data_IF_113482581861
#
_entry.id   IF_113482581861
#
_cell.length_a   1.000
_cell.length_b   1.000
_cell.length_c   1.000
_cell.angle_alpha   90.00
_cell.angle_beta   90.00
_cell.angle_gamma   90.00
#
_symmetry.space_group_name_H-M   'P 1'
#
loop_
_entity.id
_entity.type
_entity.pdbx_description
1 polymer ?
#
# COMPACT_ATOMS: atom_id res chain seq x y z
N UNK A 1 -28.56 8.44 -25.36
CA UNK A 1 -28.98 7.16 -25.88
C UNK A 1 -28.00 6.22 -26.02
N UNK A 2 -27.09 6.24 -26.82
CA UNK A 2 -25.85 4.95 -26.59
C UNK A 2 -24.71 4.69 -25.81
N UNK A 3 -24.66 5.75 -24.79
CA UNK A 3 -24.03 5.69 -23.27
C UNK A 3 -24.90 4.81 -22.44
N UNK A 4 -26.18 5.43 -22.23
CA UNK A 4 -26.94 4.93 -21.05
C UNK A 4 -27.38 3.32 -21.26
N UNK A 5 -27.55 3.09 -23.03
CA UNK A 5 -27.51 1.52 -23.29
C UNK A 5 -26.60 0.96 -22.91
N UNK A 6 -25.74 1.37 -23.21
CA UNK A 6 -24.26 0.50 -22.56
C UNK A 6 -23.84 0.43 -21.17
N UNK A 7 -24.23 1.55 -20.48
CA UNK A 7 -23.96 1.47 -19.14
C UNK A 7 -24.95 0.92 -18.42
N UNK A 8 -26.67 0.53 -18.91
CA UNK A 8 -27.77 -0.61 -18.51
C UNK A 8 -27.18 -1.96 -18.86
N UNK A 9 -26.49 -2.55 -19.56
CA UNK A 9 -25.83 -3.33 -20.02
C UNK A 9 -24.55 -3.48 -19.18
N UNK A 10 -24.12 -2.82 -18.19
CA UNK A 10 -23.13 -2.70 -17.26
C UNK A 10 -21.65 -2.74 -17.95
N UNK A 11 -21.77 -2.43 -19.06
CA UNK A 11 -20.50 -2.38 -19.72
C UNK A 11 -19.27 -0.98 -19.32
N UNK A 12 -18.55 -0.79 -18.62
CA UNK A 12 -17.83 0.56 -18.10
C UNK A 12 -16.66 0.27 -19.48
N UNK A 13 -16.65 1.73 -19.75
CA UNK A 13 -15.22 2.11 -20.93
C UNK A 13 -14.93 3.46 -20.74
N UNK A 14 -15.13 4.42 -20.02
CA UNK A 14 -14.36 5.22 -19.59
C UNK A 14 -14.43 6.34 -18.40
N UNK A 15 -13.17 5.81 -17.40
CA UNK A 15 -13.39 6.06 -16.10
C UNK A 15 -12.24 7.23 -15.87
N UNK A 16 -12.95 7.84 -15.03
CA UNK A 16 -11.84 8.98 -14.18
C UNK A 16 -11.26 8.64 -12.77
N UNK A 17 -9.83 8.54 -12.61
CA UNK A 17 -9.11 8.26 -11.66
C UNK A 17 -8.13 9.60 -10.95
N UNK A 18 -8.62 10.13 -9.63
CA UNK A 18 -8.75 11.18 -8.97
C UNK A 18 -7.75 10.82 -7.59
N UNK A 19 -6.26 11.22 -7.88
CA UNK A 19 -5.53 10.85 -7.05
C UNK A 19 -4.90 12.39 -6.17
N UNK A 20 -4.28 12.21 -4.93
CA UNK A 20 -3.56 13.53 -4.30
C UNK A 20 -2.85 14.47 -5.47
N UNK A 21 -2.92 15.49 -4.71
CA UNK A 21 -1.84 16.36 -5.80
C UNK A 21 -0.15 16.31 -6.16
N UNK A 22 0.45 15.25 -5.01
CA UNK A 22 1.44 15.17 -4.98
C UNK A 22 1.88 13.97 -5.38
N UNK A 23 0.95 13.14 -5.71
CA UNK A 23 1.02 11.58 -6.10
C UNK A 23 1.61 11.26 -7.67
N UNK A 24 2.71 10.59 -7.47
CA UNK A 24 3.59 10.64 -8.80
C UNK A 24 3.19 9.19 -9.24
N UNK A 25 1.86 9.08 -10.16
CA UNK A 25 1.49 7.83 -10.72
C UNK A 25 2.87 7.23 -11.92
N UNK A 26 3.44 5.92 -11.90
CA UNK A 26 4.39 5.97 -12.91
C UNK A 26 4.87 4.65 -12.39
N UNK A 27 5.38 3.60 -13.71
CA UNK A 27 6.02 2.05 -13.75
C UNK A 27 7.17 2.82 -13.65
N UNK A 28 8.17 2.05 -12.64
CA UNK A 28 9.91 1.99 -12.71
C UNK A 28 10.57 1.70 -11.44
N UNK A 29 11.39 0.65 -11.62
CA UNK A 29 11.81 0.59 -10.78
C UNK A 29 12.46 1.24 -9.71
N UNK A 30 12.95 2.26 -9.76
CA UNK A 30 13.58 3.26 -9.02
C UNK A 30 12.97 4.46 -8.22
N UNK A 31 11.52 3.56 -8.01
CA UNK A 31 11.13 5.04 -7.52
C UNK A 31 10.47 4.81 -5.65
N UNK A 32 10.90 6.18 -5.14
CA UNK A 32 10.61 6.00 -3.46
C UNK A 32 9.04 5.38 -2.99
N UNK A 33 9.05 4.56 -2.26
CA UNK A 33 7.95 3.66 -2.17
C UNK A 33 7.12 4.80 -2.07
N UNK A 34 5.89 4.54 -2.09
CA UNK A 34 4.31 5.09 -2.43
C UNK A 34 3.02 3.61 -2.19
N UNK A 35 2.48 3.74 -1.22
CA UNK A 35 1.39 2.09 -0.69
C UNK A 35 0.56 2.66 -2.32
N UNK A 36 -0.34 3.96 -1.94
CA UNK A 36 -1.50 4.49 -2.59
C UNK A 36 -1.22 4.53 -4.64
N UNK A 37 0.13 5.37 -4.76
CA UNK A 37 0.63 5.20 -5.82
C UNK A 37 0.92 3.97 -7.03
N UNK A 38 1.34 2.97 -6.12
CA UNK A 38 1.66 1.86 -6.32
C UNK A 38 -0.01 0.74 -6.83
N UNK A 39 -0.65 1.15 -5.77
CA UNK A 39 -2.37 0.26 -6.39
C UNK A 39 -2.58 1.13 -7.03
N UNK A 40 -2.78 2.10 -7.32
CA UNK A 40 -3.47 2.93 -8.45
C UNK A 40 -2.78 3.03 -9.87
N UNK A 41 -1.23 2.89 -9.83
CA UNK A 41 -0.16 2.32 -11.09
C UNK A 41 -1.45 0.94 -11.38
N UNK A 42 -1.04 -0.12 -10.70
CA UNK A 42 -1.87 -1.41 -10.81
C UNK A 42 -3.48 -1.44 -11.78
N UNK A 43 -4.22 -0.84 -10.98
CA UNK A 43 -5.53 -0.56 -11.16
C UNK A 43 -5.39 0.32 -12.80
N UNK A 44 -4.98 1.19 -12.76
CA UNK A 44 -4.83 1.79 -14.26
C UNK A 44 -4.35 1.01 -15.60
N UNK A 45 -3.34 0.11 -15.18
CA UNK A 45 -2.53 -0.78 -16.17
C UNK A 45 -4.00 -1.92 -16.51
N UNK A 46 -4.42 -2.45 -15.25
CA UNK A 46 -5.29 -3.58 -15.48
C UNK A 46 -6.33 -3.17 -16.19
N UNK A 47 -6.89 -1.74 -16.10
CA UNK A 47 -7.90 -1.24 -16.57
C UNK A 47 -7.77 -1.18 -17.97
N UNK A 48 -6.62 -0.54 -18.39
CA UNK A 48 -6.04 -0.24 -19.95
C UNK A 48 -5.79 -1.99 -20.61
N UNK A 49 -5.39 -3.23 -19.95
CA UNK A 49 -5.37 -4.19 -20.57
C UNK A 49 -7.33 -5.06 -20.39
N UNK A 50 -8.22 -4.32 -20.03
CA UNK A 50 -9.72 -4.71 -20.65
C UNK A 50 -10.08 -3.70 -21.24
N UNK A 51 -9.44 -2.74 -21.84
CA UNK A 51 -9.68 -2.11 -22.91
C UNK A 51 -10.74 -1.05 -22.42
N UNK A 52 -10.77 -0.49 -20.94
CA UNK A 52 -11.57 0.03 -20.43
C UNK A 52 -10.27 1.54 -20.33
N UNK A 53 -10.74 2.93 -20.86
CA UNK A 53 -10.06 4.08 -21.53
C UNK A 53 -9.70 4.94 -19.86
N UNK A 54 -9.28 5.66 -19.59
CA UNK A 54 -8.42 5.77 -18.36
C UNK A 54 -7.67 7.29 -18.27
N UNK A 55 -8.62 7.90 -17.59
CA UNK A 55 -8.10 9.32 -17.24
C UNK A 55 -7.79 9.88 -15.92
N UNK A 56 -6.21 9.97 -15.99
CA UNK A 56 -5.67 10.40 -14.36
C UNK A 56 -5.89 11.97 -14.15
N UNK A 57 -6.20 12.06 -13.16
CA UNK A 57 -6.54 13.67 -12.65
C UNK A 57 -5.12 13.28 -11.53
N UNK A 58 -4.44 14.73 -11.66
CA UNK A 58 -3.34 14.64 -11.03
C UNK A 58 -2.52 15.84 -10.97
N UNK A 59 -1.69 16.27 -10.10
CA UNK A 59 -0.63 17.35 -10.48
C UNK A 59 0.80 17.74 -10.66
N UNK A 60 1.08 16.29 -10.51
CA UNK A 60 2.46 15.49 -10.85
C UNK A 60 2.84 14.82 -11.73
N UNK A 61 4.01 14.97 -12.84
CA UNK A 61 4.23 14.60 -13.56
C UNK A 61 4.46 12.93 -13.81
N UNK A 62 3.49 11.91 -14.36
CA UNK A 62 3.56 11.00 -14.27
C UNK A 62 3.56 9.99 -15.56
N UNK A 63 4.47 9.16 -15.57
CA UNK A 63 4.64 7.91 -16.63
C UNK A 63 4.23 6.98 -16.70
N UNK A 64 2.67 6.98 -16.57
CA UNK A 64 1.53 5.97 -17.17
C UNK A 64 0.94 5.98 -18.64
N UNK A 65 0.65 4.81 -19.10
CA UNK A 65 0.09 5.13 -20.61
C UNK A 65 -1.57 5.51 -20.59
N UNK A 66 -1.84 6.86 -19.83
CA UNK A 66 -3.32 6.72 -19.89
C UNK A 66 -3.39 8.42 -19.87
N UNK A 67 -4.49 8.99 -20.41
CA UNK A 67 -4.84 10.22 -20.49
C UNK A 67 -4.13 11.30 -18.76
N UNK A 68 -3.31 12.04 -19.34
CA UNK A 68 -3.46 12.74 -17.84
C UNK A 68 -3.97 14.10 -18.33
N UNK A 69 -4.47 14.29 -17.08
CA UNK A 69 -5.25 15.82 -16.57
C UNK A 69 -4.81 16.52 -15.62
N UNK A 70 -4.43 17.96 -15.88
CA UNK A 70 -3.78 18.84 -14.99
C UNK A 70 -4.62 20.33 -14.47
N UNK A 71 -5.30 20.01 -13.96
CA UNK A 71 -6.29 20.55 -13.64
C UNK A 71 -5.78 22.12 -13.27
N UNK A 72 -4.94 22.59 -12.72
CA UNK A 72 -3.86 23.49 -12.13
C UNK A 72 -2.62 24.00 -13.06
N UNK A 73 -2.51 22.69 -13.81
CA UNK A 73 -1.31 22.71 -14.92
C UNK A 73 -0.31 21.49 -13.95
N UNK A 74 0.60 21.14 -14.60
CA UNK A 74 1.97 20.32 -14.00
C UNK A 74 2.82 21.35 -12.80
N UNK A 75 3.36 21.06 -11.71
CA UNK A 75 3.68 21.27 -10.53
C UNK A 75 5.31 20.38 -10.63
N UNK A 76 6.29 20.56 -10.33
CA UNK A 76 7.45 20.22 -10.40
C UNK A 76 8.04 20.67 -9.28
N UNK A 77 8.48 19.37 -8.82
CA UNK A 77 9.42 19.45 -7.22
C UNK A 77 8.41 19.49 -5.82
N UNK A 78 9.18 20.17 -5.10
CA UNK A 78 9.15 20.37 -3.50
C UNK A 78 7.98 21.08 -3.42
N UNK A 79 7.13 21.65 -4.33
CA UNK A 79 6.43 22.75 -4.17
C UNK A 79 5.11 21.82 -3.66
N UNK A 80 4.68 20.36 -4.43
CA UNK A 80 3.62 19.74 -4.28
C UNK A 80 3.71 19.55 -2.68
N UNK A 81 4.25 19.30 -2.15
CA UNK A 81 4.90 18.62 -0.53
C UNK A 81 3.86 19.70 0.33
N UNK A 82 4.28 21.09 -0.11
CA UNK A 82 3.76 22.53 0.67
C UNK A 82 2.14 23.13 0.22
N UNK A 83 1.42 22.21 -0.73
CA UNK A 83 -0.24 22.71 -0.78
C UNK A 83 -0.75 22.92 0.45
N UNK A 84 -1.10 24.47 0.63
CA UNK A 84 -1.54 24.39 2.03
C UNK A 84 -3.31 24.67 1.31
N UNK A 85 -4.28 24.36 2.10
CA UNK A 85 -5.71 24.54 2.05
C UNK A 85 -6.10 24.94 1.10
N UNK A 86 -6.00 26.30 0.98
CA UNK A 86 -6.62 27.06 -0.31
C UNK A 86 -6.46 26.47 -1.68
N UNK A 87 -5.18 25.57 -1.52
CA UNK A 87 -4.57 25.16 -2.71
C UNK A 87 -4.87 23.98 -3.64
N UNK A 88 -5.28 23.23 -2.06
CA UNK A 88 -5.95 22.17 -2.43
C UNK A 88 -8.11 21.70 -2.48
N UNK A 89 -7.96 23.32 -1.87
CA UNK A 89 -9.61 23.57 -2.43
C UNK A 89 -9.68 24.13 -3.59
N UNK A 90 -8.31 24.63 -4.16
CA UNK A 90 -8.72 25.02 -5.83
C UNK A 90 -7.99 23.99 -6.35
N UNK A 91 -7.59 23.34 -6.11
CA UNK A 91 -7.37 21.71 -6.84
C UNK A 91 -8.66 21.58 -7.10
N UNK A 92 -9.30 20.64 -5.88
CA UNK A 92 -10.77 19.43 -6.21
C UNK A 92 -11.68 20.72 -6.71
N UNK A 93 -11.85 21.74 -6.92
CA UNK A 93 -12.85 22.59 -7.21
C UNK A 93 -12.64 22.60 -8.99
N UNK A 94 -11.30 22.67 -9.45
CA UNK A 94 -11.51 22.61 -10.59
C UNK A 94 -11.36 21.25 -11.50
N UNK A 95 -10.87 20.23 -10.42
CA UNK A 95 -11.17 18.65 -10.30
C UNK A 95 -12.40 18.36 -10.74
N UNK A 96 -13.83 19.00 -10.14
CA UNK A 96 -14.82 18.98 -10.05
C UNK A 96 -15.25 20.07 -11.60
N UNK A 97 -15.19 20.42 -11.66
CA UNK A 97 -15.54 21.96 -13.17
C UNK A 97 -15.07 21.14 -14.41
N UNK A 98 -13.79 20.50 -14.34
CA UNK A 98 -13.45 19.56 -15.43
C UNK A 98 -14.49 18.13 -15.60
N UNK A 99 -14.34 17.14 -14.75
CA UNK A 99 -15.59 16.31 -14.12
C UNK A 99 -17.16 16.27 -14.72
N UNK A 100 -17.78 17.57 -14.04
CA UNK A 100 -19.12 18.16 -14.85
C UNK A 100 -19.14 18.06 -16.48
N UNK A 101 -18.26 18.69 -16.84
CA UNK A 101 -17.98 18.52 -18.14
C UNK A 101 -17.57 17.46 -19.00
N UNK A 102 -17.22 16.61 -18.54
CA UNK A 102 -16.86 15.08 -19.44
C UNK A 102 -18.24 14.12 -18.94
N UNK A 103 -17.84 13.19 -20.03
CA UNK A 103 -18.50 12.40 -19.79
C UNK A 103 -18.39 10.87 -19.36
N UNK A 104 -17.72 10.56 -18.04
CA UNK A 104 -17.26 9.70 -17.53
C UNK A 104 -17.89 8.46 -17.46
N UNK A 105 -17.89 7.44 -17.05
CA UNK A 105 -19.03 6.36 -16.54
C UNK A 105 -19.03 6.08 -15.36
N UNK A 106 -17.47 6.07 -14.24
CA UNK A 106 -17.64 5.82 -13.32
C UNK A 106 -16.21 7.19 -13.30
N UNK A 107 -16.48 7.80 -11.54
CA UNK A 107 -15.15 8.57 -11.17
C UNK A 107 -14.81 7.65 -9.90
N UNK A 108 -13.51 7.08 -10.16
CA UNK A 108 -12.91 6.51 -8.46
C UNK A 108 -12.04 7.56 -8.28
N UNK A 109 -12.31 7.68 -6.49
CA UNK A 109 -11.47 8.69 -6.09
C UNK A 109 -10.54 8.13 -5.32
N UNK A 110 -9.54 8.01 -5.55
CA UNK A 110 -8.34 7.68 -4.24
C UNK A 110 -7.93 8.74 -3.37
N UNK A 111 -8.50 9.71 -3.50
CA UNK A 111 -7.65 10.67 -2.35
C UNK A 111 -8.25 11.28 -1.10
N UNK A 112 -8.15 12.76 -0.50
CA UNK A 112 -8.77 12.38 0.98
C UNK A 112 -10.45 13.37 0.75
N UNK A 113 -10.28 13.62 2.61
CA UNK A 113 -11.58 14.11 2.12
C UNK A 113 -11.48 15.66 1.34
N UNK A 114 -11.05 16.09 1.77
CA UNK A 114 -10.97 17.51 0.28
C UNK A 114 -11.70 17.49 -0.90
N UNK A 115 -11.56 16.80 -2.07
CA UNK A 115 -11.68 16.10 -2.88
C UNK A 115 -12.85 15.27 -2.88
N UNK A 116 -13.00 14.43 -1.66
CA UNK A 116 -14.07 14.18 -1.11
C UNK A 116 -15.70 14.92 -1.24
N UNK A 117 -15.35 15.90 -0.88
CA UNK A 117 -16.87 16.81 0.10
C UNK A 117 -16.76 17.27 -1.51
N UNK A 118 -15.77 17.90 -2.33
CA UNK A 118 -16.08 18.60 -3.73
C UNK A 118 -16.32 17.74 -4.59
N UNK A 119 -16.58 16.87 -4.40
CA UNK A 119 -17.17 15.83 -5.66
C UNK A 119 -18.62 15.21 -5.44
N UNK A 120 -19.43 15.74 -3.86
CA UNK A 120 -20.54 15.01 -3.67
C UNK A 120 -21.42 16.24 -4.79
N UNK A 121 -22.51 15.24 -4.75
CA UNK A 121 -23.36 16.08 -5.56
C UNK A 121 -23.41 15.99 -7.16
N UNK A 122 -22.17 15.73 -7.89
CA UNK A 122 -21.52 15.22 -9.44
C UNK A 122 -22.35 14.19 -9.98
N UNK A 123 -23.29 14.28 -11.23
CA UNK A 123 -23.86 13.39 -11.69
C UNK A 123 -23.07 12.27 -12.30
N UNK A 124 -21.65 12.18 -12.56
CA UNK A 124 -21.29 11.17 -12.51
C UNK A 124 -21.10 10.26 -11.56
N UNK A 125 -22.10 8.48 -11.45
CA UNK A 125 -21.44 7.54 -10.32
C UNK A 125 -19.93 7.76 -9.88
N UNK A 126 -20.14 7.65 -8.91
CA UNK A 126 -18.42 8.20 -7.54
C UNK A 126 -18.28 7.16 -6.42
N UNK A 127 -17.19 6.59 -6.80
CA UNK A 127 -16.70 6.01 -5.96
C UNK A 127 -15.42 6.58 -4.64
N UNK A 128 -15.07 6.18 -3.76
CA UNK A 128 -14.23 6.53 -3.03
C UNK A 128 -13.58 5.49 -2.11
N UNK A 129 -12.46 5.40 -2.72
CA UNK A 129 -11.35 4.32 -1.80
C UNK A 129 -10.65 4.83 -0.53
N UNK A 130 -10.87 4.16 0.19
CA UNK A 130 -10.45 4.83 1.60
C UNK A 130 -8.68 4.27 1.81
N UNK A 131 -7.85 4.50 2.08
CA UNK A 131 -6.44 3.88 2.09
C UNK A 131 -5.46 4.02 3.28
N UNK A 132 -6.81 5.45 4.02
CA UNK A 132 -6.37 4.94 5.44
C UNK A 132 -6.89 4.61 6.70
N UNK A 133 -6.31 4.42 7.92
CA UNK A 133 -6.82 3.91 9.07
C UNK A 133 -8.47 4.96 9.15
N UNK A 134 -9.35 3.84 9.62
CA UNK A 134 -10.79 4.63 10.28
C UNK A 134 -9.97 5.21 11.51
N UNK A 135 -9.51 6.38 11.72
CA UNK A 135 -9.38 7.65 12.64
C UNK A 135 -10.62 8.19 12.96
N UNK A 136 -11.07 8.39 14.40
CA UNK A 136 -11.65 9.44 14.78
C UNK A 136 -12.14 10.43 13.50
N UNK A 137 -11.50 10.97 13.14
CA UNK A 137 -11.57 12.21 12.26
C UNK A 137 -11.83 11.71 10.83
N UNK A 138 -11.43 10.78 10.21
CA UNK A 138 -11.47 10.10 8.93
C UNK A 138 -13.00 9.21 8.97
N UNK A 139 -13.59 9.15 10.38
CA UNK A 139 -15.11 8.49 10.75
C UNK A 139 -15.85 9.89 10.80
N UNK A 140 -15.58 10.99 11.14
CA UNK A 140 -16.37 11.48 11.47
C UNK A 140 -16.84 12.40 10.26
N UNK A 141 -15.43 12.39 9.36
CA UNK A 141 -15.50 12.97 7.73
C UNK A 141 -16.18 12.33 6.65
N UNK A 142 -15.79 11.32 7.21
CA UNK A 142 -17.05 10.36 6.07
C UNK A 142 -18.43 9.63 6.35
N UNK A 143 -18.36 9.29 7.74
CA UNK A 143 -19.70 8.61 8.06
C UNK A 143 -20.56 9.41 8.11
N UNK A 144 -20.42 11.29 7.76
CA UNK A 144 -21.41 11.95 7.58
C UNK A 144 -22.63 11.60 6.36
N UNK A 145 -21.96 10.97 5.34
CA UNK A 145 -22.42 10.60 4.18
C UNK A 145 -23.11 9.41 3.68
N UNK A 146 -23.84 9.23 4.70
CA UNK A 146 -24.90 7.44 3.96
C UNK A 146 -25.33 7.45 2.34
N UNK A 147 -25.67 9.04 1.70
CA UNK A 147 -25.38 8.45 0.44
C UNK A 147 -24.13 8.00 -0.95
N UNK A 148 -23.46 8.60 -0.14
CA UNK A 148 -22.02 8.09 -0.90
C UNK A 148 -21.29 6.37 -1.65
N UNK A 149 -20.76 6.89 -2.18
CA UNK A 149 -20.41 5.00 -2.40
C UNK A 149 -18.99 5.02 -1.88
N UNK A 150 -18.25 3.95 -1.07
CA UNK A 150 -17.22 3.74 -0.46
C UNK A 150 -16.95 1.91 -1.28
N UNK A 151 -15.43 2.07 -1.13
CA UNK A 151 -14.54 0.88 -0.80
C UNK A 151 -13.37 1.03 0.22
N UNK A 152 -13.53 -0.36 0.86
CA UNK A 152 -12.45 0.26 2.25
C UNK A 152 -11.44 -1.22 0.74
N UNK A 153 -10.14 -1.30 1.33
CA UNK A 153 -9.04 -2.10 1.10
C UNK A 153 -9.07 -3.44 1.85
N UNK A 154 -9.80 -3.80 3.31
CA UNK A 154 -9.49 -5.01 3.32
C UNK A 154 -11.04 -5.04 4.18
N UNK A 155 -11.58 -6.23 4.65
CA UNK A 155 -12.35 -6.48 5.43
C UNK A 155 -12.34 -6.03 7.10
N UNK A 156 -11.37 -6.25 7.25
CA UNK A 156 -10.84 -5.21 8.86
C UNK A 156 -11.13 -4.15 8.54
N UNK A 157 -10.70 -3.03 7.37
CA UNK A 157 -10.40 -2.15 7.44
C UNK A 157 -12.14 -1.78 7.18
N UNK A 158 -12.87 -1.88 6.44
CA UNK A 158 -14.36 -1.87 6.66
C UNK A 158 -15.20 -1.87 7.69
N UNK A 159 -14.46 -2.93 8.19
CA UNK A 159 -15.26 -3.04 10.06
C UNK A 159 -15.27 -2.02 10.78
N UNK A 160 -13.94 -1.25 10.95
CA UNK A 160 -13.65 -0.30 11.63
C UNK A 160 -14.36 0.67 11.11
N UNK A 161 -15.18 1.18 10.13
CA UNK A 161 -16.21 1.88 9.51
C UNK A 161 -17.68 1.89 10.31
N UNK A 162 -17.82 3.01 10.56
CA UNK A 162 -19.94 3.29 11.09
C UNK A 162 -20.28 2.09 10.08
N UNK A 163 -21.64 1.50 10.34
CA UNK A 163 -22.37 0.89 9.23
C UNK A 163 -23.32 1.18 8.52
N UNK A 164 -23.61 2.18 8.85
CA UNK A 164 -24.45 3.30 8.13
C UNK A 164 -23.62 3.64 6.97
N UNK A 165 -22.63 3.64 6.51
CA UNK A 165 -21.35 3.74 5.55
C UNK A 165 -21.92 3.15 4.13
N UNK A 166 -22.25 3.71 2.72
CA UNK A 166 -22.08 2.53 1.83
C UNK A 166 -21.44 1.85 1.63
N UNK A 167 -21.03 1.04 1.65
CA UNK A 167 -19.98 -0.20 1.51
C UNK A 167 -20.77 -0.91 0.08
N UNK A 168 -20.21 -0.42 -1.18
CA UNK A 168 -20.84 -1.49 -2.44
C UNK A 168 -20.10 -2.61 -2.50
N UNK A 169 -21.16 -3.87 -2.61
CA UNK A 169 -21.04 -5.19 -3.02
C UNK A 169 -20.38 -5.65 -1.65
N UNK A 170 -18.90 -6.62 -1.99
CA UNK A 170 -18.25 -6.93 -0.51
C UNK A 170 -17.59 -5.72 0.83
N UNK A 171 -17.62 -4.64 -0.24
CA UNK A 171 -17.41 -3.97 0.57
C UNK A 171 -16.48 -3.32 0.66
N UNK A 172 -14.84 -4.26 -0.23
CA UNK A 172 -14.03 -3.57 0.16
C UNK A 172 -13.20 -4.35 -1.50
N UNK A 173 -12.12 -4.45 -2.03
CA UNK A 173 -11.04 -4.23 -2.58
C UNK A 173 -9.86 -5.00 -2.33
N UNK A 174 -9.31 -6.04 -1.92
CA UNK A 174 -7.60 -5.97 -1.66
C UNK A 174 -6.55 -4.79 -2.73
N UNK A 175 -5.84 -4.62 -1.88
CA UNK A 175 -4.79 -3.96 -2.97
C UNK A 175 -3.87 -5.53 -3.22
N UNK A 176 -3.21 -5.09 -4.85
CA UNK A 176 -2.43 -6.22 -5.37
C UNK A 176 -1.26 -5.80 -5.67
N UNK A 177 -0.61 -7.07 -6.08
CA UNK A 177 0.78 -7.10 -6.52
C UNK A 177 0.99 -7.36 -7.71
N UNK A 178 2.59 -7.08 -8.76
CA UNK A 178 2.83 -7.41 -9.65
C UNK A 178 3.28 -9.16 -9.84
N UNK A 179 2.93 -9.90 -10.17
CA UNK A 179 3.47 -11.75 -10.54
C UNK A 179 4.75 -11.93 -10.87
N UNK A 180 5.51 -10.87 -11.42
CA UNK A 180 6.38 -10.73 -11.57
C UNK A 180 7.58 -10.68 -11.03
N UNK A 181 6.75 -10.48 -9.65
CA UNK A 181 8.21 -9.88 -8.43
C UNK A 181 9.01 -10.82 -8.53
N UNK A 182 10.27 -10.25 -7.75
CA UNK A 182 11.53 -11.19 -7.21
C UNK A 182 11.14 -12.18 -6.40
N UNK A 183 11.49 -13.55 -6.26
CA UNK A 183 11.50 -14.37 -5.59
C UNK A 183 12.93 -14.74 -5.16
N UNK A 184 12.66 -16.27 -4.47
CA UNK A 184 14.09 -16.88 -3.76
C UNK A 184 13.65 -17.63 -2.84
N UNK A 185 14.03 -19.08 -3.23
CA UNK A 185 13.75 -19.98 -2.03
C UNK A 185 15.39 -20.02 -0.99
N UNK A 186 16.06 -19.36 -1.75
CA UNK A 186 17.76 -19.21 -1.08
C UNK A 186 17.43 -18.23 0.11
N UNK A 187 17.13 -18.42 1.17
CA UNK A 187 16.93 -17.35 2.36
C UNK A 187 18.33 -17.59 3.49
N UNK A 188 18.83 -15.99 3.92
CA UNK A 188 19.73 -16.32 4.74
C UNK A 188 19.49 -15.78 5.94
N UNK A 189 20.02 -15.80 6.78
CA UNK A 189 19.44 -15.99 8.16
C UNK A 189 19.60 -14.95 9.06
N UNK A 190 19.11 -14.00 8.93
CA UNK A 190 18.52 -12.59 9.34
C UNK A 190 16.82 -12.46 9.04
N UNK A 191 16.58 -11.62 9.79
CA UNK A 191 15.09 -10.96 10.08
C UNK A 191 15.05 -9.59 9.37
N UNK A 192 13.77 -9.41 8.38
CA UNK A 192 13.74 -8.17 8.04
C UNK A 192 12.90 -7.18 8.42
N UNK A 193 13.23 -6.04 9.10
CA UNK A 193 11.83 -5.16 9.34
C UNK A 193 11.89 -3.66 8.31
N UNK A 194 10.73 -3.16 7.31
CA UNK A 194 10.87 -2.44 6.66
C UNK A 194 9.64 -1.36 7.09
N UNK A 195 9.70 -0.94 7.36
CA UNK A 195 8.73 0.77 7.00
C UNK A 195 9.45 1.66 7.86
N UNK A 196 8.42 2.97 7.93
CA UNK A 196 9.17 4.59 8.85
C UNK A 196 9.43 3.87 10.16
N UNK A 197 10.07 4.68 10.13
CA UNK A 197 10.69 4.48 12.14
C UNK A 197 9.98 5.52 12.17
N UNK A 198 8.69 4.82 13.60
CA UNK A 198 8.20 5.40 14.07
C UNK A 198 7.54 4.71 15.40
N UNK A 199 7.17 4.88 16.30
CA UNK A 199 6.89 3.93 17.59
C UNK A 199 5.35 2.94 17.16
N UNK A 200 4.77 3.24 16.43
CA UNK A 200 3.40 2.42 15.70
C UNK A 200 3.78 1.53 15.04
N UNK A 201 5.16 1.47 14.32
CA UNK A 201 5.82 0.50 13.33
C UNK A 201 6.20 -0.74 14.12
N UNK A 202 6.55 -0.25 15.44
CA UNK A 202 7.02 -1.42 16.42
C UNK A 202 8.83 -2.22 16.26
N UNK A 203 9.70 -1.13 15.50
CA UNK A 203 10.62 -1.46 15.05
C UNK A 203 11.27 -1.90 16.51
N UNK A 204 10.96 -1.55 18.00
CA UNK A 204 11.63 -1.50 18.87
C UNK A 204 11.07 -3.24 19.25
N UNK A 205 10.15 -3.24 19.21
CA UNK A 205 9.72 -4.87 19.48
C UNK A 205 10.44 -5.80 18.04
N UNK A 206 10.66 -5.39 17.32
CA UNK A 206 11.57 -6.17 16.21
C UNK A 206 13.19 -6.54 16.59
N UNK A 207 13.74 -5.11 17.21
CA UNK A 207 15.05 -5.79 18.00
C UNK A 207 14.75 -6.49 19.19
N UNK A 208 13.79 -6.75 19.93
CA UNK A 208 13.76 -7.33 21.17
C UNK A 208 13.74 -8.85 20.47
N UNK A 209 12.58 -9.26 19.70
CA UNK A 209 11.99 -10.33 18.90
C UNK A 209 13.81 -10.61 18.29
N UNK A 210 14.79 -10.27 17.61
CA UNK A 210 15.50 -10.91 16.76
C UNK A 210 16.58 -11.13 18.12
N UNK A 211 16.67 -10.34 19.22
CA UNK A 211 18.17 -10.05 20.55
C UNK A 211 17.65 -11.57 20.71
N UNK A 212 16.37 -12.17 21.19
CA UNK A 212 15.91 -12.77 21.89
C UNK A 212 16.01 -14.62 21.05
N UNK A 213 15.75 -14.54 19.89
CA UNK A 213 16.01 -15.52 18.82
C UNK A 213 17.77 -15.16 18.52
N UNK A 214 18.62 -14.95 18.94
CA UNK A 214 19.84 -14.50 18.47
C UNK A 214 19.77 -14.94 16.99
N UNK A 215 19.10 -13.47 16.08
CA UNK A 215 19.05 -13.65 14.98
C UNK A 215 19.54 -12.35 14.34
N UNK A 216 20.22 -12.19 13.12
CA UNK A 216 20.67 -10.74 12.93
C UNK A 216 19.30 -10.23 12.49
N UNK A 217 19.39 -8.96 12.51
CA UNK A 217 17.84 -7.53 11.93
C UNK A 217 18.34 -6.93 11.14
N UNK A 218 18.02 -6.95 9.97
CA UNK A 218 17.68 -5.59 9.01
C UNK A 218 17.15 -4.95 9.32
N UNK A 219 16.65 -3.52 9.51
CA UNK A 219 15.95 -2.24 9.87
C UNK A 219 16.33 -1.72 8.69
N UNK A 220 15.42 -1.33 7.45
CA UNK A 220 14.61 -0.15 6.50
C UNK A 220 13.73 0.78 6.67
N UNK A 221 14.05 1.88 6.21
CA UNK A 221 12.75 3.09 5.99
C UNK A 221 13.31 4.34 6.06
N UNK A 222 12.87 5.50 5.66
CA UNK A 222 12.79 6.46 6.12
C UNK A 222 12.40 6.68 8.05
N UNK A 223 13.42 7.61 8.53
CA UNK A 223 13.04 7.70 10.02
C UNK A 223 12.68 9.14 9.90
N UNK A 224 11.50 9.19 10.14
CA UNK A 224 10.51 10.42 10.17
C UNK A 224 10.13 10.65 12.23
N UNK A 225 10.35 9.96 13.23
CA UNK A 225 10.76 9.92 14.50
C UNK A 225 12.09 10.03 15.29
N UNK A 226 12.97 11.27 14.85
CA UNK A 226 14.45 11.07 14.85
C UNK A 226 14.05 11.46 16.69
N UNK A 227 13.25 11.51 17.38
CA UNK A 227 13.58 10.96 18.94
C UNK A 227 13.66 9.66 19.27
N UNK A 228 12.55 8.89 18.84
CA UNK A 228 12.22 7.50 18.59
C UNK A 228 13.30 6.57 18.19
N UNK A 229 14.00 7.07 16.88
CA UNK A 229 15.27 6.73 16.29
C UNK A 229 16.49 6.63 17.50
N UNK A 230 16.80 7.97 17.73
CA UNK A 230 17.46 8.09 19.01
C UNK A 230 17.68 7.62 20.17
N UNK A 231 16.87 6.93 20.67
CA UNK A 231 16.34 6.83 22.39
C UNK A 231 16.02 4.97 22.22
N UNK A 232 15.50 4.28 20.83
CA UNK A 232 14.78 3.43 20.86
C UNK A 232 15.57 2.41 19.98
N UNK A 233 15.72 3.58 18.69
CA UNK A 233 16.93 2.03 17.99
C UNK A 233 18.25 2.23 17.90
N UNK A 234 19.26 3.56 17.74
CA UNK A 234 20.26 3.54 17.70
C UNK A 234 21.06 3.29 18.75
N UNK A 235 20.58 3.14 20.03
CA UNK A 235 21.71 2.43 21.37
C UNK A 235 21.57 0.75 21.08
N UNK A 236 21.22 0.03 20.55
CA UNK A 236 20.77 -1.54 19.52
C UNK A 236 21.79 -1.51 18.02
N UNK A 237 21.79 -0.36 18.04
CA UNK A 237 22.55 -0.95 16.49
C UNK A 237 23.94 -1.48 16.82
N UNK A 238 24.41 -2.15 15.50
CA UNK A 238 25.70 -2.72 15.61
C UNK A 238 26.39 -2.46 14.14
N UNK A 239 25.33 -1.65 13.24
CA UNK A 239 25.85 -1.17 11.73
C UNK A 239 24.79 0.11 11.39
N UNK A 240 25.49 1.00 11.14
CA UNK A 240 24.31 2.43 10.62
C UNK A 240 25.00 2.91 9.35
N UNK A 241 24.13 1.94 7.99
CA UNK A 241 24.51 2.37 6.65
C UNK A 241 23.61 3.31 6.36
N UNK A 242 23.46 4.07 7.39
CA UNK A 242 22.04 5.31 6.09
C UNK A 242 22.70 6.13 6.09
N UNK A 243 24.10 6.54 6.98
CA UNK A 243 24.52 7.75 6.49
C UNK A 243 25.46 8.18 5.49
N UNK A 244 25.16 9.53 4.83
CA UNK A 244 25.98 9.71 3.14
C UNK A 244 27.33 9.02 3.14
N UNK A 245 28.56 9.27 3.85
CA UNK A 245 29.64 8.66 3.89
C UNK A 245 29.50 7.14 4.09
N UNK A 246 28.07 6.26 4.21
CA UNK A 246 28.63 4.99 3.80
C UNK A 246 27.67 4.59 2.59
N UNK A 247 27.31 5.53 2.22
CA UNK A 247 26.27 4.69 0.83
C UNK A 247 27.24 4.05 -0.32
N UNK A 248 28.53 3.42 -0.30
CA UNK A 248 29.30 3.02 -1.10
C UNK A 248 29.15 1.37 -0.50
N UNK A 249 29.17 1.70 1.07
CA UNK A 249 29.39 0.47 1.99
C UNK A 249 27.71 -0.24 2.16
N UNK A 250 26.63 0.44 2.01
CA UNK A 250 25.38 0.13 2.12
C UNK A 250 25.18 -0.36 0.31
N UNK A 251 25.21 0.53 -0.30
CA UNK A 251 25.02 -0.41 -1.99
C UNK A 251 25.62 -1.38 -2.12
N UNK A 252 26.63 -1.60 -1.44
CA UNK A 252 27.45 -3.22 -1.52
C UNK A 252 27.00 -4.04 -0.75
N UNK A 253 26.57 -3.63 0.40
CA UNK A 253 26.08 -4.44 1.39
C UNK A 253 24.58 -5.23 0.70
N UNK A 254 23.73 -4.22 0.07
CA UNK A 254 22.40 -4.62 -0.40
C UNK A 254 22.50 -5.79 -1.90
N UNK A 255 23.46 -5.46 -2.82
CA UNK A 255 23.67 -5.86 -3.59
C UNK A 255 24.29 -6.86 -3.66
N UNK A 256 25.21 -7.60 -2.56
CA UNK A 256 25.40 -9.17 -2.06
C UNK A 256 24.78 -9.77 -1.03
N UNK A 257 23.37 -9.11 -0.79
CA UNK A 257 22.97 -9.92 0.62
C UNK A 257 22.38 -10.93 -0.01
N UNK A 258 22.51 -11.74 -1.14
CA UNK A 258 22.35 -13.16 -1.66
C UNK A 258 23.24 -13.70 -0.76
N UNK A 259 24.72 -13.64 -0.53
CA UNK A 259 25.97 -14.01 0.13
C UNK A 259 26.04 -13.54 1.64
N UNK A 260 25.07 -12.78 1.95
CA UNK A 260 25.60 -12.22 3.22
C UNK A 260 25.86 -13.41 4.47
N UNK A 261 26.49 -13.54 5.62
CA UNK A 261 26.94 -14.72 6.22
C UNK A 261 26.14 -13.82 7.60
N UNK A 262 25.84 -14.70 8.35
CA UNK A 262 25.10 -13.82 9.35
C UNK A 262 26.39 -13.72 10.50
N UNK A 263 26.04 -12.57 10.99
CA UNK A 263 26.67 -12.47 12.81
C UNK A 263 25.99 -12.62 13.75
N UNK A 264 27.00 -12.77 15.09
CA UNK A 264 26.21 -12.74 15.93
C UNK A 264 25.59 -11.67 16.71
N UNK A 265 24.43 -11.81 16.27
CA UNK A 265 23.10 -10.97 16.96
C UNK A 265 23.68 -9.40 16.20
N UNK A 266 23.49 -9.23 15.15
CA UNK A 266 23.96 -8.36 14.42
C UNK A 266 22.72 -7.25 14.60
N UNK A 267 22.28 -5.68 14.79
CA UNK A 267 21.65 -5.11 14.16
C UNK A 267 22.11 -3.76 13.25
N UNK A 268 21.38 -3.62 12.15
CA UNK A 268 21.97 -3.28 10.71
C UNK A 268 20.53 -2.32 10.23
N UNK A 269 20.98 -1.02 10.38
CA UNK A 269 20.10 -0.28 9.75
C UNK A 269 20.44 0.71 8.25
N UNK A 270 20.09 0.44 7.36
CA UNK A 270 20.12 0.21 6.17
C UNK A 270 19.86 1.75 5.73
N UNK A 271 18.74 2.64 6.56
CA UNK A 271 18.18 3.90 5.67
C UNK A 271 16.79 3.53 4.91
N UNK A 272 16.77 4.62 3.87
CA UNK A 272 15.24 4.28 3.24
C UNK A 272 15.98 3.23 1.83
N UNK A 273 15.16 2.73 1.69
CA UNK A 273 15.59 1.37 0.43
C UNK A 273 14.41 2.47 -0.66
N UNK A 274 15.15 2.28 -1.95
CA UNK A 274 13.99 1.77 -3.32
C UNK A 274 13.27 0.67 -3.27
N UNK A 275 12.37 0.59 -4.57
CA UNK A 275 12.15 -0.78 -4.82
C UNK A 275 12.80 -1.90 -4.83
N UNK A 276 13.35 -1.80 -5.70
CA UNK A 276 14.80 -3.13 -6.09
C UNK A 276 15.13 -2.98 -4.58
N UNK A 277 16.24 -2.15 -3.94
CA UNK A 277 16.92 -2.33 -2.72
C UNK A 277 15.86 -3.44 -1.72
N UNK A 278 14.69 -3.00 -1.89
CA UNK A 278 13.74 -3.52 -0.49
C UNK A 278 13.40 -4.94 -1.15
N UNK A 279 13.14 -5.31 -2.36
CA UNK A 279 13.21 -6.55 -2.67
C UNK A 279 14.23 -7.44 -2.92
N UNK A 280 15.51 -6.65 -2.91
CA UNK A 280 16.95 -7.71 -2.71
C UNK A 280 16.80 -8.09 -1.24
N UNK A 281 16.87 -7.24 -0.27
CA UNK A 281 16.32 -7.26 1.09
C UNK A 281 15.59 -8.80 1.62
N UNK A 282 14.19 -8.44 0.88
CA UNK A 282 13.27 -9.43 0.81
C UNK A 282 13.00 -10.68 0.68
N UNK A 283 13.93 -10.89 -0.93
CA UNK A 283 13.89 -12.30 -1.05
C UNK A 283 14.57 -13.03 -0.33
N UNK A 284 15.40 -12.63 0.59
CA UNK A 284 16.71 -13.32 1.16
C UNK A 284 16.57 -12.91 2.65
N UNK A 285 15.37 -12.55 2.90
CA UNK A 285 15.26 -12.89 4.52
C UNK A 285 14.84 -14.45 5.06
N UNK A 286 14.73 -14.08 5.86
CA UNK A 286 14.45 -16.06 6.82
C UNK A 286 12.80 -15.66 7.05
N UNK A 287 12.83 -14.59 7.49
CA UNK A 287 11.22 -14.09 7.74
C UNK A 287 11.40 -12.28 7.63
N UNK A 288 9.97 -11.98 7.66
CA UNK A 288 9.49 -10.37 7.41
C UNK A 288 8.96 -10.13 8.82
N UNK A 289 9.76 -9.29 9.75
CA UNK A 289 8.94 -8.96 10.31
C UNK A 289 8.41 -7.44 11.08
N UNK A 290 7.08 -8.07 11.42
CA UNK A 290 5.92 -6.62 11.20
C UNK A 290 4.92 -6.76 12.60
N UNK A 291 5.68 -6.33 13.61
CA UNK A 291 5.18 -5.76 15.18
C UNK A 291 4.74 -4.89 15.23
N UNK A 292 3.79 -4.64 14.63
CA UNK A 292 2.95 -3.19 14.46
C UNK A 292 1.83 -3.09 15.88
N UNK A 293 1.96 -2.03 15.68
CA UNK A 293 1.06 -1.35 17.50
C UNK A 293 -0.21 -1.30 16.82
N UNK A 294 -0.79 -0.39 15.61
CA UNK A 294 -2.07 -0.16 15.13
C UNK A 294 -2.64 -1.58 13.94
N UNK A 295 -3.68 -0.83 14.15
CA UNK A 295 -4.79 -1.88 13.49
C UNK A 295 -4.40 -1.61 12.01
N UNK A 296 -3.87 -2.62 11.03
CA UNK A 296 -3.22 -2.18 9.49
C UNK A 296 -4.60 -2.24 9.14
N UNK A 297 -4.60 -1.10 7.92
CA UNK A 297 -5.42 -1.35 7.04
C UNK A 297 -5.58 -1.88 5.57
N UNK A 298 -4.42 -2.57 5.70
CA UNK A 298 -4.16 -3.83 4.41
C UNK A 298 -3.01 -4.43 4.91
N UNK A 299 -1.49 -3.50 4.64
CA UNK A 299 -0.61 -3.71 4.76
C UNK A 299 0.12 -4.72 3.25
N UNK A 300 0.76 -3.52 2.13
CA UNK A 300 1.23 -3.88 1.18
C UNK A 300 2.86 -4.55 1.06
N UNK A 301 3.07 -4.42 2.46
CA UNK A 301 4.73 -4.92 2.62
C UNK A 301 4.58 -6.41 2.92
N UNK A 302 3.61 -6.95 3.49
CA UNK A 302 3.10 -8.38 3.88
C UNK A 302 3.35 -8.78 2.46
N UNK A 303 2.00 -8.44 1.47
CA UNK A 303 1.94 -9.43 0.38
C UNK A 303 3.20 -9.22 -0.46
N UNK A 304 4.01 -8.06 -0.59
CA UNK A 304 5.52 -7.96 -1.20
C UNK A 304 6.37 -8.95 -0.50
N UNK A 305 6.42 -9.42 0.91
CA UNK A 305 7.27 -10.39 1.17
C UNK A 305 6.71 -11.86 1.39
N UNK A 306 5.70 -11.96 0.87
CA UNK A 306 4.78 -13.36 0.69
C UNK A 306 4.93 -13.21 -1.07
N UNK A 307 5.29 -12.66 -1.46
CA UNK A 307 5.65 -12.63 -3.54
C UNK A 307 6.92 -13.18 -3.59
N UNK A 308 7.99 -12.49 -2.74
CA UNK A 308 9.24 -12.34 -2.28
C UNK A 308 9.93 -13.73 -2.20
N UNK A 309 8.55 -14.75 -1.29
CA UNK A 309 8.67 -16.23 -0.69
C UNK A 309 9.31 -16.22 0.68
N UNK A 310 9.10 -15.32 1.40
CA UNK A 310 9.47 -14.63 2.57
C UNK A 310 8.01 -14.86 4.03
N UNK A 311 8.41 -15.66 4.59
CA UNK A 311 7.08 -15.94 5.99
C UNK A 311 7.23 -14.04 6.71
N UNK A 312 6.27 -14.48 7.14
CA UNK A 312 5.98 -12.97 7.62
C UNK A 312 5.67 -13.47 9.13
N UNK A 313 5.77 -12.36 10.15
CA UNK A 313 5.47 -13.05 11.45
C UNK A 313 5.28 -11.52 12.32
N UNK A 314 3.78 -11.38 12.49
CA UNK A 314 3.22 -10.35 12.94
C UNK A 314 2.69 -10.17 14.21
N UNK A 315 2.54 -9.29 14.58
CA UNK A 315 0.74 -9.19 15.51
C UNK A 315 -0.43 -9.11 14.76
N UNK A 316 -1.63 -10.17 15.69
CA UNK A 316 -2.78 -9.97 14.82
C UNK A 316 -3.45 -8.40 15.10
N UNK A 317 -3.26 -7.74 14.12
CA UNK A 317 -4.04 -6.45 14.24
C UNK A 317 -4.30 -6.08 12.69
N UNK A 318 -6.03 -5.50 12.52
CA UNK A 318 -6.55 -5.29 11.24
C UNK A 318 -6.44 -6.07 10.54
N UNK A 319 -5.97 -5.88 9.24
CA UNK A 319 -6.13 -6.98 7.97
C UNK A 319 -4.83 -8.39 8.17
N UNK A 320 -4.15 -8.61 8.65
CA UNK A 320 -3.02 -9.43 8.91
C UNK A 320 -3.59 -10.40 8.96
N UNK A 321 -4.54 -11.04 9.18
CA UNK A 321 -5.10 -12.06 9.05
C UNK A 321 -5.80 -12.25 8.19
N UNK A 322 -5.70 -11.25 7.38
CA UNK A 322 -6.77 -11.58 5.93
C UNK A 322 -5.22 -11.81 5.12
N UNK A 323 -4.44 -11.52 5.39
CA UNK A 323 -3.19 -12.06 4.23
C UNK A 323 -2.34 -12.64 4.73
N UNK A 324 -2.36 -13.30 5.74
CA UNK A 324 -1.05 -14.41 6.25
C UNK A 324 -1.96 -15.32 6.39
N UNK A 325 -1.94 -16.59 5.78
CA UNK A 325 -2.17 -18.62 6.00
C UNK A 325 -1.38 -18.57 7.19
N UNK A 326 -2.23 -18.50 8.62
CA UNK A 326 -1.32 -19.18 9.77
C UNK A 326 -1.10 -20.52 9.67
N UNK A 327 0.48 -20.54 10.21
CA UNK A 327 1.65 -21.72 9.86
C UNK A 327 1.65 -22.09 8.33
N UNK A 328 1.39 -21.41 7.54
CA UNK A 328 1.62 -21.73 5.91
C UNK A 328 2.42 -21.20 4.91
N UNK A 329 2.32 -19.47 5.41
CA UNK A 329 3.00 -18.46 4.95
C UNK A 329 3.70 -17.42 5.75
N UNK A 330 3.03 -17.79 6.95
CA UNK A 330 3.79 -16.83 7.95
C UNK A 330 3.31 -17.03 9.67
N UNK A 331 3.09 -16.30 10.82
CA UNK A 331 2.03 -16.65 11.78
C UNK A 331 2.16 -15.17 12.15
N UNK A 332 1.08 -15.13 13.39
CA UNK A 332 0.39 -14.14 13.54
C UNK A 332 0.23 -14.21 15.19
N UNK A 333 0.34 -13.60 15.99
CA UNK A 333 0.00 -13.18 17.57
C UNK A 333 -0.60 -12.29 17.94
N UNK A 334 -0.53 -12.58 19.62
CA UNK A 334 -0.60 -11.33 20.49
C UNK A 334 0.14 -10.70 21.10
N UNK A 335 1.21 -11.27 21.52
CA UNK A 335 2.47 -11.21 22.19
C UNK A 335 3.54 -11.36 21.84
N UNK A 336 4.62 -10.12 22.61
CA UNK A 336 5.93 -10.89 22.23
C UNK A 336 6.64 -12.34 22.09
N UNK A 337 6.03 -13.04 23.02
CA UNK A 337 6.57 -14.22 23.08
C UNK A 337 6.01 -15.09 21.99
N UNK A 338 4.71 -14.56 21.61
CA UNK A 338 4.33 -15.60 20.63
C UNK A 338 5.41 -15.20 19.55
N UNK A 339 5.20 -14.09 19.31
CA UNK A 339 5.90 -13.54 17.72
C UNK A 339 7.92 -14.27 18.21
N UNK A 340 8.20 -14.30 19.50
CA UNK A 340 9.33 -15.00 19.65
C UNK A 340 9.27 -16.64 19.14
N UNK A 341 8.25 -17.24 19.50
CA UNK A 341 7.70 -18.58 19.92
C UNK A 341 8.06 -18.79 17.92
N UNK A 342 7.48 -18.16 17.13
CA UNK A 342 6.79 -17.94 15.69
C UNK A 342 8.16 -17.85 15.26
N UNK A 343 9.12 -17.09 15.47
CA UNK A 343 10.19 -16.73 14.50
C UNK A 343 11.12 -18.16 14.47
N UNK A 344 11.42 -18.61 15.64
CA UNK A 344 11.97 -19.99 15.54
C UNK A 344 11.38 -20.92 14.68
N UNK A 345 10.05 -20.76 14.41
CA UNK A 345 9.57 -22.09 13.80
C UNK A 345 9.56 -21.52 11.90
N UNK A 346 9.87 -20.40 11.79
CA UNK A 346 10.15 -20.20 10.40
C UNK A 346 10.65 -21.23 9.08
N UNK A 347 11.53 -22.17 9.93
CA UNK A 347 11.78 -23.11 8.67
C UNK A 347 10.53 -24.16 8.72
N UNK A 348 10.04 -24.39 9.19
CA UNK A 348 8.13 -24.45 9.14
C UNK A 348 7.45 -24.16 7.60
N UNK A 349 7.95 -23.29 7.51
CA UNK A 349 6.93 -22.19 6.25
C UNK A 349 7.89 -22.83 4.75
N UNK A 350 6.80 -23.25 3.83
CA UNK A 350 7.62 -23.31 2.64
C UNK A 350 7.84 -21.77 1.67
N UNK A 351 8.69 -21.35 1.08
CA UNK A 351 9.05 -20.03 0.30
C UNK A 351 7.82 -20.14 -0.66
N UNK A 352 7.64 -21.50 -1.80
CA UNK A 352 7.40 -21.50 -2.37
C UNK A 352 5.28 -20.99 -2.19
N UNK A 353 4.99 -21.93 -0.96
CA UNK A 353 3.25 -21.50 -0.40
C UNK A 353 3.63 -20.54 -0.63
N UNK A 354 4.12 -19.69 -0.08
CA UNK A 354 4.25 -18.28 0.47
C UNK A 354 3.36 -17.18 -0.90
N UNK A 355 4.65 -17.41 -1.65
CA UNK A 355 4.25 -16.81 -2.97
C UNK A 355 3.32 -17.50 -3.46
N UNK A 356 2.47 -18.84 -3.88
CA UNK A 356 1.38 -19.10 -4.59
C UNK A 356 0.35 -18.71 -3.71
N UNK A 357 0.46 -18.41 -2.82
CA UNK A 357 -0.62 -17.64 -1.87
C UNK A 357 -0.92 -16.73 -2.27
N UNK A 358 -0.22 -15.52 -2.30
CA UNK A 358 -0.11 -14.50 -2.59
C UNK A 358 -0.06 -14.10 -4.16
N UNK A 359 -0.43 -14.85 -5.05
CA UNK A 359 -0.76 -14.94 -6.59
C UNK A 359 -2.05 -15.48 -6.79
N UNK A 360 -2.33 -16.41 -5.69
CA UNK A 360 -4.03 -16.62 -5.80
C UNK A 360 -5.03 -15.82 -5.06
N UNK A 361 -4.53 -14.99 -4.49
CA UNK A 361 -5.29 -13.96 -3.55
C UNK A 361 -5.37 -12.66 -3.61
N UNK A 362 -4.01 -11.96 -4.40
CA UNK A 362 -3.46 -10.22 -4.37
C UNK A 362 -2.86 -10.09 -5.63
N UNK A 363 -3.04 -10.64 -6.65
CA UNK A 363 -2.56 -10.61 -7.92
C UNK A 363 -3.22 -9.32 -8.44
N UNK A 364 -3.00 -8.58 -9.40
CA UNK A 364 -3.48 -8.01 -10.56
C UNK A 364 -4.96 -7.78 -10.65
N UNK A 365 -5.56 -9.00 -11.42
CA UNK A 365 -5.82 -9.19 -12.37
C UNK A 365 -7.42 -9.64 -11.57
N UNK A 366 -7.09 -10.04 -10.00
CA UNK A 366 -7.89 -10.00 -9.08
C UNK A 366 -8.94 -8.91 -8.35
N UNK A 367 -7.48 -7.78 -8.38
CA UNK A 367 -8.23 -6.51 -7.86
C UNK A 367 -8.89 -5.65 -8.68
N UNK A 368 -8.53 -5.31 -10.28
CA UNK A 368 -9.33 -4.90 -11.53
C UNK A 368 -10.97 -5.61 -11.39
N UNK A 369 -10.38 -7.32 -11.74
CA UNK A 369 -12.06 -7.62 -11.81
C UNK A 369 -13.17 -6.60 -10.87
N UNK A 370 -13.02 -6.96 -9.23
CA UNK A 370 -13.43 -6.47 -8.44
C UNK A 370 -14.02 -5.10 -8.80
N UNK A 371 -12.87 -4.32 -8.92
CA UNK A 371 -13.26 -2.19 -8.97
C UNK A 371 -14.15 -2.55 -10.28
N UNK A 372 -14.31 -3.18 -11.51
CA UNK A 372 -14.99 -3.24 -12.42
C UNK A 372 -16.58 -3.81 -12.00
N UNK A 373 -16.55 -4.80 -10.94
CA UNK A 373 -17.97 -5.36 -10.37
C UNK A 373 -18.22 -4.37 -9.36
N UNK A 374 -17.74 -3.44 -8.26
CA UNK A 374 -18.10 -2.36 -7.82
C UNK A 374 -18.52 -0.97 -9.04
N UNK A 375 -18.09 -0.59 -9.94
CA UNK A 375 -18.00 0.31 -10.85
C UNK A 375 -19.55 -0.04 -11.33
N UNK A 376 -19.71 -1.70 -12.03
CA UNK A 376 -21.53 -1.77 -12.29
C UNK A 376 -22.04 -1.74 -11.67
N UNK A 377 -22.11 -2.19 -10.25
CA UNK A 377 -22.90 -1.76 -9.59
C UNK A 377 -23.16 -0.53 -8.86
N UNK A 378 -22.46 0.53 -8.78
CA UNK A 378 -22.81 1.53 -8.39
C UNK A 378 -23.35 2.37 -9.95
N UNK A 379 -23.31 2.40 -10.97
CA UNK A 379 -23.70 2.72 -12.60
C UNK A 379 -25.05 1.93 -12.06
N UNK A 380 -25.19 0.64 -12.29
CA UNK A 380 -27.03 0.06 -12.38
C UNK A 380 -27.61 1.41 -11.12
N UNK A 381 -27.12 1.37 -9.97
CA UNK A 381 -28.04 1.96 -9.11
C UNK A 381 -28.44 3.46 -9.54
N UNK A 382 -27.50 3.96 -10.22
CA UNK A 382 -27.79 5.55 -10.48
C UNK A 382 -28.06 5.49 -11.54
N UNK A 383 -28.57 4.82 -12.38
CA UNK A 383 -29.28 4.36 -13.85
C UNK A 383 -30.51 3.46 -13.56
N UNK A 384 -31.04 2.98 -12.63
CA UNK A 384 -32.12 2.31 -12.63
C UNK A 384 -33.53 3.07 -12.06
#
# INVERSE_FOLDING_TARGET
MRREKRLNQGIIKNIAIVVQPHQEISNGPDKKYGGVERVVTFLIEGLLNRNVDVSLYTAKKCSIDCRLIYPMGLFDGEFLEKFNQTQLATYSRKIREDLENKNFDVINNHYDPITFVALQNIRTPTITTLHGPATEENVNTFGGFSECYFSAISQAQKNSYPSNMNFVGDGFVYNSIDDNHPFSDNKRNYLLSVSRLEPIKGQKNAIKIATMCGLDLIIAGNCLDKEYFHEEIRPHLTRDLSKPEKQSERSEFINDISKYQPDVRTIIYVGEVNGHERDQLMKHAKAFLFPIEVEESFGLVLIEAGIAGTPVIAFNRGAIPEIIEQGKTGFFGNTIDDLIGFTKRTSEINSADCREHIKKHFNNEIMVDRYLNLYRTIVAANYA
#
